data_IF_671683115970
#
_entry.id   IF_671683115970
#
_cell.length_a   1.000
_cell.length_b   1.000
_cell.length_c   1.000
_cell.angle_alpha   90.00
_cell.angle_beta   90.00
_cell.angle_gamma   90.00
#
_symmetry.space_group_name_H-M   'P 1'
#
loop_
_entity.id
_entity.type
_entity.pdbx_description
1 polymer ?
#
# COMPACT_ATOMS: atom_id res chain seq x y z
N UNK A 1 -14.95 5.65 3.60
CA UNK A 1 -14.26 4.21 3.81
C UNK A 1 -15.52 2.98 3.66
N UNK A 2 -14.76 2.15 3.31
CA UNK A 2 -15.96 0.96 3.32
C UNK A 2 -16.15 0.55 4.92
N UNK A 3 -16.83 -0.37 5.23
CA UNK A 3 -17.24 -0.13 6.96
C UNK A 3 -15.95 -1.85 7.18
N UNK A 4 -15.91 -2.57 6.37
CA UNK A 4 -15.37 -3.90 6.32
C UNK A 4 -13.60 -3.61 6.29
N UNK A 5 -13.23 -2.61 5.44
CA UNK A 5 -12.12 -2.16 5.67
C UNK A 5 -11.63 -1.43 6.57
N UNK A 6 -12.48 -0.32 7.19
CA UNK A 6 -12.38 0.68 8.77
C UNK A 6 -12.40 -0.56 9.75
N UNK A 7 -13.43 -1.79 9.62
CA UNK A 7 -12.74 -2.64 10.63
C UNK A 7 -11.99 -3.12 10.78
N UNK A 8 -11.02 -3.72 9.90
CA UNK A 8 -10.14 -4.66 9.83
C UNK A 8 -8.91 -3.92 9.93
N UNK A 9 -9.01 -2.34 9.53
CA UNK A 9 -7.65 -1.42 9.96
C UNK A 9 -7.96 -0.97 11.64
N UNK A 10 -8.81 -0.97 12.20
CA UNK A 10 -9.40 -1.08 13.58
C UNK A 10 -8.66 -2.02 14.70
N UNK A 11 -8.87 -3.70 14.01
CA UNK A 11 -8.52 -4.29 14.63
C UNK A 11 -6.80 -4.78 14.33
N UNK A 12 -6.62 -4.48 13.03
CA UNK A 12 -4.78 -4.09 13.27
C UNK A 12 -4.38 -3.30 14.32
N UNK A 13 -5.14 -2.23 14.16
CA UNK A 13 -4.34 -1.18 15.15
C UNK A 13 -4.50 -1.71 16.39
N UNK A 14 -5.70 -1.89 16.72
CA UNK A 14 -5.79 -2.17 18.07
C UNK A 14 -5.18 -3.77 18.94
N UNK A 15 -5.06 -4.52 18.05
CA UNK A 15 -3.94 -5.70 18.24
C UNK A 15 -2.68 -5.27 18.54
N UNK A 16 -1.75 -4.56 17.36
CA UNK A 16 -0.89 -4.20 17.29
C UNK A 16 -0.45 -2.63 18.53
N UNK A 17 -1.53 -2.48 19.25
CA UNK A 17 -1.29 -1.26 20.42
C UNK A 17 -1.31 -2.00 21.29
N UNK A 18 -1.68 -3.65 21.72
CA UNK A 18 -1.37 -4.51 22.45
C UNK A 18 -0.72 -5.40 22.53
N UNK A 19 -0.05 -5.57 21.41
CA UNK A 19 0.89 -6.46 21.48
C UNK A 19 2.44 -5.91 21.61
N UNK A 20 2.58 -4.69 20.84
CA UNK A 20 3.60 -3.61 21.20
C UNK A 20 3.59 -2.86 22.70
N UNK A 21 2.61 -3.07 23.35
CA UNK A 21 2.28 -2.60 24.83
C UNK A 21 2.40 -0.94 24.39
N UNK A 22 2.14 -0.25 23.72
CA UNK A 22 2.54 1.43 23.37
C UNK A 22 1.92 2.33 24.46
N UNK A 23 0.40 2.00 25.26
CA UNK A 23 -0.20 2.75 25.69
C UNK A 23 0.79 2.18 26.99
N UNK A 24 0.55 1.57 27.78
CA UNK A 24 1.35 1.16 28.41
C UNK A 24 2.90 1.99 28.84
N UNK A 25 3.73 1.34 27.75
CA UNK A 25 4.75 2.36 27.74
C UNK A 25 4.91 3.86 27.93
N UNK A 26 4.05 4.18 27.29
CA UNK A 26 3.68 5.60 27.06
C UNK A 26 3.34 6.26 28.70
N UNK A 27 2.21 5.18 29.29
CA UNK A 27 2.07 5.60 30.43
C UNK A 27 2.93 5.34 31.79
N UNK A 28 4.07 4.18 31.34
CA UNK A 28 5.51 4.20 32.25
C UNK A 28 6.00 5.57 32.35
N UNK A 29 6.23 5.82 30.75
CA UNK A 29 6.88 7.76 30.42
C UNK A 29 6.46 8.62 31.45
N UNK A 30 5.05 8.76 31.70
CA UNK A 30 4.24 9.37 32.39
C UNK A 30 4.41 9.26 33.48
N UNK A 31 4.53 8.19 34.32
CA UNK A 31 4.83 7.85 35.55
C UNK A 31 6.29 8.45 36.13
N UNK A 32 7.32 7.73 35.25
CA UNK A 32 8.57 8.22 35.38
C UNK A 32 8.85 9.78 35.31
N UNK A 33 8.79 10.46 34.59
CA UNK A 33 8.73 12.09 33.99
C UNK A 33 8.10 12.72 35.52
N UNK A 34 6.72 11.99 36.20
CA UNK A 34 6.20 12.56 36.93
C UNK A 34 6.92 12.70 38.76
N UNK A 35 7.90 11.32 38.51
CA UNK A 35 8.44 10.97 39.68
C UNK A 35 10.16 12.26 39.46
N UNK A 36 10.49 12.50 38.23
CA UNK A 36 11.85 12.93 38.24
C UNK A 36 11.14 14.49 38.43
N UNK A 37 10.06 14.99 38.19
CA UNK A 37 9.32 16.45 38.27
C UNK A 37 8.96 16.47 39.78
N UNK A 38 9.01 15.34 40.51
CA UNK A 38 8.87 15.31 42.16
C UNK A 38 9.77 15.62 43.22
N UNK A 39 10.96 15.32 42.34
CA UNK A 39 12.12 14.90 43.03
C UNK A 39 13.36 14.96 41.68
N UNK A 40 13.65 15.76 40.93
CA UNK A 40 14.36 15.84 40.34
C UNK A 40 16.01 15.41 40.34
N UNK A 41 16.83 16.31 41.51
CA UNK A 41 17.98 15.42 42.47
C UNK A 41 18.17 13.77 42.47
N UNK A 42 17.12 12.99 42.16
CA UNK A 42 17.15 11.78 41.74
C UNK A 42 17.76 11.04 40.28
N UNK A 43 18.66 10.71 40.32
CA UNK A 43 19.37 9.77 39.26
C UNK A 43 18.56 8.76 38.87
N UNK A 44 18.10 7.96 39.42
CA UNK A 44 17.05 6.79 38.91
C UNK A 44 15.82 7.11 38.13
N UNK A 45 15.38 8.39 38.52
CA UNK A 45 13.94 9.10 38.05
C UNK A 45 14.37 8.88 36.45
N UNK A 46 15.79 9.38 36.30
CA UNK A 46 16.15 10.27 34.65
C UNK A 46 16.59 8.90 33.92
N UNK A 47 17.03 7.72 34.52
CA UNK A 47 17.15 6.68 34.19
C UNK A 47 16.14 6.19 33.80
N UNK A 48 15.20 6.05 34.21
CA UNK A 48 13.71 5.07 34.59
C UNK A 48 12.54 5.65 33.10
N UNK A 49 12.86 7.32 33.17
CA UNK A 49 12.45 7.65 32.12
C UNK A 49 12.89 7.34 30.75
N UNK A 50 14.43 7.52 30.63
CA UNK A 50 14.73 7.39 29.24
C UNK A 50 14.49 5.78 28.62
N UNK A 51 14.62 5.09 29.87
CA UNK A 51 14.05 3.65 29.36
C UNK A 51 13.00 3.01 29.26
N UNK A 52 12.08 3.94 29.42
CA UNK A 52 10.52 3.33 29.32
C UNK A 52 10.15 3.96 27.73
N UNK A 53 11.15 5.87 27.87
CA UNK A 53 10.66 6.09 26.69
C UNK A 53 11.27 5.71 25.02
N UNK A 54 12.50 4.91 25.47
CA UNK A 54 13.11 3.86 24.44
C UNK A 54 12.46 2.84 24.20
N UNK A 55 11.51 2.16 24.86
CA UNK A 55 10.81 1.12 24.78
C UNK A 55 9.59 1.59 23.92
N UNK A 56 8.92 2.63 24.49
CA UNK A 56 7.59 3.51 23.37
C UNK A 56 8.47 3.76 22.46
N UNK A 57 9.24 4.11 22.12
CA UNK A 57 9.85 4.83 20.41
C UNK A 57 9.94 3.34 20.11
N UNK A 58 10.76 2.07 20.48
CA UNK A 58 11.11 1.04 20.02
C UNK A 58 9.42 0.34 19.31
N UNK A 59 8.58 0.19 20.30
CA UNK A 59 7.07 -0.07 20.23
C UNK A 59 6.44 0.71 18.84
N UNK A 60 6.54 1.67 18.98
CA UNK A 60 5.89 2.90 17.99
C UNK A 60 6.73 2.44 16.26
N UNK A 61 7.88 1.95 16.69
CA UNK A 61 8.70 1.73 14.99
C UNK A 61 8.15 0.42 14.78
N UNK A 62 7.64 -0.50 15.75
CA UNK A 62 7.75 -2.42 14.80
C UNK A 62 6.19 -1.71 14.63
N UNK A 63 5.09 -1.18 15.22
CA UNK A 63 3.33 -0.17 14.31
C UNK A 63 3.95 -0.05 13.27
N UNK A 64 5.11 1.10 13.39
CA UNK A 64 5.29 2.00 12.46
C UNK A 64 5.56 0.71 10.76
N UNK A 65 6.20 -0.47 10.85
CA UNK A 65 6.61 -1.55 10.19
C UNK A 65 5.84 -2.54 9.53
N UNK A 66 4.54 -2.62 11.25
CA UNK A 66 3.70 -3.62 11.32
C UNK A 66 2.70 -3.37 10.14
N UNK A 67 2.38 -1.87 10.13
CA UNK A 67 1.03 -1.09 9.18
C UNK A 67 1.70 -1.28 7.97
N UNK A 68 0.94 -1.18 6.56
CA UNK A 68 1.25 -0.98 5.22
C UNK A 68 1.33 0.62 4.95
N UNK A 69 1.88 0.92 4.13
CA UNK A 69 1.57 2.35 3.44
C UNK A 69 -0.10 2.62 3.19
N UNK A 70 -1.10 1.65 2.46
CA UNK A 70 -2.16 1.92 2.63
C UNK A 70 -2.87 1.52 3.69
N UNK A 71 -2.77 1.18 4.88
CA UNK A 71 -2.90 1.57 6.26
C UNK A 71 -2.90 3.12 6.99
N UNK A 72 -1.48 3.30 6.88
CA UNK A 72 -1.15 4.77 7.12
C UNK A 72 -2.39 5.45 6.46
N UNK A 73 -2.21 5.58 4.88
CA UNK A 73 -3.39 6.56 4.31
C UNK A 73 -4.68 6.35 4.90
N UNK A 74 -5.09 5.17 5.39
CA UNK A 74 -6.84 5.03 5.98
C UNK A 74 -6.93 5.46 7.42
N UNK A 75 -5.19 5.11 8.08
CA UNK A 75 -5.54 5.86 9.60
C UNK A 75 -5.66 7.40 9.47
N UNK A 76 -4.78 7.96 8.58
CA UNK A 76 -4.98 9.37 8.30
C UNK A 76 -6.28 9.64 8.15
N UNK A 77 -7.27 9.15 7.34
CA UNK A 77 -8.04 9.45 7.19
C UNK A 77 -9.64 9.33 8.62
N UNK A 78 -9.19 8.90 9.47
CA UNK A 78 -10.12 8.41 10.31
C UNK A 78 -9.59 9.43 11.83
N UNK A 79 -8.37 9.54 11.68
CA UNK A 79 -7.51 10.30 13.12
C UNK A 79 -7.10 11.34 12.43
N UNK A 80 -7.17 12.36 13.31
CA UNK A 80 -6.54 13.84 12.81
C UNK A 80 -5.56 14.16 13.32
N UNK A 81 -4.82 13.42 13.98
CA UNK A 81 -3.73 13.16 14.80
C UNK A 81 -2.49 11.71 14.28
N UNK A 82 -0.94 12.21 14.39
CA UNK A 82 -0.01 11.19 13.75
C UNK A 82 0.33 10.31 15.28
N UNK A 83 -0.90 10.35 16.11
CA UNK A 83 -0.81 9.86 17.69
C UNK A 83 -0.03 8.48 17.65
N UNK A 84 -0.30 6.84 16.26
CA UNK A 84 -0.44 6.10 16.01
C UNK A 84 1.06 5.93 15.49
N UNK A 85 1.75 7.01 15.22
CA UNK A 85 3.12 6.82 14.33
C UNK A 85 4.32 7.50 15.54
N UNK A 86 5.74 7.33 14.88
CA UNK A 86 6.76 7.85 15.76
C UNK A 86 6.72 9.48 15.84
N UNK A 87 6.58 9.64 14.92
CA UNK A 87 6.17 11.39 15.35
C UNK A 87 5.56 11.82 16.48
N UNK A 88 4.34 10.61 17.35
CA UNK A 88 4.60 11.20 18.51
C UNK A 88 5.69 11.55 19.21
N UNK A 89 7.05 10.36 19.59
CA UNK A 89 7.80 10.45 20.25
C UNK A 89 8.67 11.50 19.29
N UNK A 90 8.79 11.70 18.44
CA UNK A 90 9.38 12.95 18.09
C UNK A 90 9.02 14.54 18.76
N UNK A 91 7.58 14.60 18.61
CA UNK A 91 7.28 16.11 19.56
C UNK A 91 7.29 15.59 21.06
N UNK A 92 7.69 14.67 21.57
CA UNK A 92 7.90 14.48 23.02
C UNK A 92 9.10 15.07 22.93
N UNK A 93 10.70 14.36 22.22
CA UNK A 93 11.89 14.79 21.79
C UNK A 93 12.02 16.19 22.16
N UNK A 94 11.06 16.82 20.85
CA UNK A 94 11.47 18.09 20.85
C UNK A 94 11.35 19.08 22.08
N UNK A 95 9.89 18.13 22.61
CA UNK A 95 9.34 19.29 23.71
C UNK A 95 10.75 19.40 25.20
N UNK A 96 11.54 17.83 25.58
CA UNK A 96 12.42 17.76 26.46
C UNK A 96 13.40 18.79 26.15
N UNK A 97 13.88 18.84 24.32
CA UNK A 97 14.85 19.21 24.12
C UNK A 97 14.76 21.12 24.82
N UNK A 98 13.51 21.60 23.85
CA UNK A 98 13.12 22.99 24.53
C UNK A 98 12.66 23.38 25.93
N UNK A 99 12.59 22.55 26.88
CA UNK A 99 12.05 22.32 28.17
C UNK A 99 13.29 21.69 29.38
N UNK A 100 14.37 21.25 28.84
CA UNK A 100 14.85 20.46 29.77
C UNK A 100 15.23 20.80 31.17
N UNK A 101 15.65 22.27 31.35
CA UNK A 101 15.11 22.86 32.73
C UNK A 101 13.99 22.55 33.84
N UNK A 102 12.42 22.09 33.07
CA UNK A 102 11.20 21.80 33.09
C UNK A 102 10.57 20.83 33.32
N UNK A 103 10.79 19.95 34.12
CA UNK A 103 10.85 18.75 34.16
C UNK A 103 8.72 18.71 34.15
N UNK A 104 8.33 19.03 34.47
CA UNK A 104 6.65 19.45 35.09
C UNK A 104 5.77 20.41 33.59
N UNK A 105 6.70 20.57 32.65
CA UNK A 105 6.25 20.97 31.71
C UNK A 105 6.21 19.64 30.76
N UNK A 106 7.53 19.15 30.39
CA UNK A 106 7.83 17.97 30.15
C UNK A 106 6.54 16.78 30.34
N UNK A 107 6.36 16.63 31.80
CA UNK A 107 5.24 15.72 32.28
C UNK A 107 3.89 15.98 31.56
N UNK A 108 3.34 17.55 32.03
CA UNK A 108 2.11 18.05 31.25
C UNK A 108 1.85 17.52 29.97
N UNK A 109 3.11 17.52 28.87
CA UNK A 109 2.24 17.52 27.81
C UNK A 109 2.37 16.17 27.06
N UNK A 110 3.40 15.25 28.26
CA UNK A 110 3.47 13.43 27.79
C UNK A 110 2.01 12.96 28.67
N UNK A 111 1.46 13.67 29.77
CA UNK A 111 0.47 13.16 29.89
C UNK A 111 -0.70 13.69 29.43
N UNK A 112 -1.22 14.68 27.99
CA UNK A 112 -1.99 15.26 27.61
C UNK A 112 -1.92 14.19 26.50
N UNK A 113 -0.93 14.13 25.92
CA UNK A 113 -0.59 12.37 25.09
C UNK A 113 -0.84 11.55 24.87
N UNK A 114 -0.94 11.08 26.36
CA UNK A 114 -1.17 9.62 27.04
C UNK A 114 -3.08 9.42 27.01
N UNK A 115 -3.69 10.76 27.77
CA UNK A 115 -4.96 11.20 27.66
C UNK A 115 -5.80 11.39 26.60
N UNK A 116 -5.11 11.72 25.70
CA UNK A 116 -5.76 11.72 24.01
C UNK A 116 -5.73 10.21 23.39
N UNK A 117 -4.37 9.68 23.47
CA UNK A 117 -4.42 8.47 23.17
C UNK A 117 -5.20 7.36 23.30
N UNK A 118 -5.51 7.52 24.86
CA UNK A 118 -6.28 6.67 25.38
C UNK A 118 -8.18 6.68 25.02
N UNK A 119 -8.09 7.80 25.24
CA UNK A 119 -9.62 8.43 24.57
C UNK A 119 -9.75 7.90 22.92
N UNK A 120 -8.86 7.91 22.15
CA UNK A 120 -8.70 7.19 20.65
C UNK A 120 -8.92 5.98 21.05
N UNK A 121 -8.09 5.24 21.51
CA UNK A 121 -7.94 3.65 21.46
C UNK A 121 -9.92 3.94 22.38
N UNK A 122 -10.11 4.19 22.93
CA UNK A 122 -11.69 3.68 23.57
C UNK A 122 -12.44 3.77 22.07
N UNK A 123 -12.55 5.31 21.67
CA UNK A 123 -13.51 5.34 20.41
C UNK A 123 -13.28 4.18 19.20
N UNK A 124 -11.98 3.72 19.23
CA UNK A 124 -11.39 2.91 18.47
C UNK A 124 -12.61 1.24 18.95
N UNK A 125 -12.19 1.11 20.09
CA UNK A 125 -13.32 -0.26 20.78
C UNK A 125 -14.24 0.04 20.60
N UNK A 126 -15.55 1.50 20.77
CA UNK A 126 -16.51 1.37 20.67
C UNK A 126 -17.16 1.45 19.08
N UNK A 127 -16.35 1.76 18.34
CA UNK A 127 -16.60 1.73 16.95
C UNK A 127 -16.49 0.36 16.72
N UNK A 128 -15.93 -0.45 17.05
CA UNK A 128 -15.69 -1.76 16.72
C UNK A 128 -16.93 -2.60 17.08
N UNK A 129 -17.24 -2.30 18.15
CA UNK A 129 -18.43 -2.56 18.99
C UNK A 129 -19.70 -2.55 18.14
N UNK A 130 -19.77 -1.34 17.90
CA UNK A 130 -20.83 -1.08 17.12
C UNK A 130 -20.63 -1.47 15.74
N UNK A 131 -19.85 -1.09 15.21
CA UNK A 131 -19.50 -2.23 13.54
C UNK A 131 -19.96 -3.62 13.91
N UNK A 132 -19.51 -4.44 14.76
CA UNK A 132 -19.96 -5.86 14.55
C UNK A 132 -21.78 -5.87 15.48
N UNK A 133 -22.08 -4.70 16.06
CA UNK A 133 -23.51 -4.88 16.61
C UNK A 133 -24.34 -4.39 15.07
N UNK A 134 -23.71 -3.61 14.20
CA UNK A 134 -24.48 -3.26 12.75
C UNK A 134 -24.47 -4.76 11.94
N UNK A 135 -23.87 -6.04 12.35
CA UNK A 135 -23.54 -6.99 11.33
C UNK A 135 -22.41 -7.12 10.24
N UNK A 136 -21.90 -5.83 10.43
CA UNK A 136 -20.43 -5.89 10.00
C UNK A 136 -19.23 -6.52 10.73
N UNK A 137 -19.15 -7.88 10.25
CA UNK A 137 -18.69 -9.10 11.11
C UNK A 137 -17.61 -9.57 9.80
N UNK A 138 -16.05 -10.02 10.75
CA UNK A 138 -14.65 -9.87 10.08
C UNK A 138 -15.30 -10.95 8.94
N UNK A 139 -14.92 -10.81 7.57
CA UNK A 139 -15.33 -12.01 6.61
C UNK A 139 -14.27 -12.95 7.29
N UNK A 140 -14.71 -14.34 7.27
CA UNK A 140 -14.07 -15.38 7.91
C UNK A 140 -13.70 -15.77 6.66
N UNK A 141 -12.39 -16.26 6.13
CA UNK A 141 -11.76 -16.53 4.95
C UNK A 141 -11.37 -18.11 4.97
N UNK A 142 -12.65 -18.88 4.27
CA UNK A 142 -12.07 -20.35 4.75
C UNK A 142 -11.02 -20.74 3.57
N UNK A 143 -10.36 -19.85 3.14
CA UNK A 143 -9.60 -19.99 1.75
C UNK A 143 -7.95 -19.75 1.58
N UNK A 144 -7.54 -20.61 1.95
CA UNK A 144 -5.49 -20.32 2.16
C UNK A 144 -5.84 -19.43 0.81
N UNK A 145 -5.64 -18.50 0.89
CA UNK A 145 -5.60 -17.46 -0.69
C UNK A 145 -4.49 -16.00 -0.62
N UNK A 146 -4.36 -15.55 -1.31
CA UNK A 146 -4.13 -14.13 -1.71
C UNK A 146 -5.09 -13.01 -1.79
N UNK A 147 -5.10 -11.85 -1.55
CA UNK A 147 -6.01 -11.03 -1.91
C UNK A 147 -5.32 -9.96 -2.66
N UNK A 148 -5.74 -9.63 -3.69
CA UNK A 148 -5.35 -8.25 -4.59
C UNK A 148 -6.54 -7.30 -4.50
N UNK A 149 -5.78 -6.32 -3.96
CA UNK A 149 -6.67 -5.03 -4.31
C UNK A 149 -6.20 -4.10 -4.96
N UNK A 150 -6.57 -3.50 -6.33
CA UNK A 150 -6.85 -2.27 -7.42
C UNK A 150 -7.85 -1.05 -6.87
N UNK A 151 -7.09 0.12 -6.32
CA UNK A 151 -7.54 1.30 -6.29
C UNK A 151 -7.66 2.02 -7.13
N UNK A 152 -8.86 1.80 -8.13
CA UNK A 152 -8.44 2.86 -9.63
C UNK A 152 -9.27 4.33 -9.47
N UNK A 153 -8.47 5.21 -9.78
CA UNK A 153 -8.59 7.06 -9.80
C UNK A 153 -9.56 7.55 -10.50
N UNK A 154 -10.59 7.64 -10.56
CA UNK A 154 -11.94 8.69 -11.28
C UNK A 154 -11.40 8.95 -12.37
N UNK A 155 -9.87 9.51 -12.74
CA UNK A 155 -9.95 10.50 -13.50
C UNK A 155 -9.10 9.16 -15.11
N UNK A 156 -9.06 7.86 -14.25
CA UNK A 156 -8.62 7.00 -15.40
C UNK A 156 -10.03 6.66 -16.17
N UNK A 157 -10.73 6.37 -15.34
CA UNK A 157 -12.17 6.18 -16.27
C UNK A 157 -13.61 7.10 -16.54
N UNK A 158 -13.11 8.45 -16.19
CA UNK A 158 -14.00 9.46 -16.45
C UNK A 158 -15.70 9.42 -15.22
N UNK A 159 -15.19 8.63 -14.07
CA UNK A 159 -16.79 8.14 -13.49
C UNK A 159 -17.73 7.70 -14.61
N UNK A 160 -17.30 6.79 -15.24
CA UNK A 160 -18.06 6.39 -15.75
C UNK A 160 -18.05 4.90 -16.24
N UNK A 161 -19.34 4.11 -16.19
CA UNK A 161 -19.70 2.76 -16.76
C UNK A 161 -18.65 2.21 -17.27
N UNK A 162 -19.13 2.86 -18.71
CA UNK A 162 -17.70 2.15 -19.68
C UNK A 162 -16.17 2.16 -19.49
N UNK A 163 -16.10 3.24 -18.71
CA UNK A 163 -15.08 3.66 -18.53
C UNK A 163 -14.46 2.05 -17.46
N UNK A 164 -15.45 2.09 -16.19
CA UNK A 164 -14.99 1.24 -15.38
C UNK A 164 -14.72 -0.52 -15.98
N UNK A 165 -15.61 -0.46 -16.86
CA UNK A 165 -15.75 -1.86 -17.38
C UNK A 165 -14.36 -2.41 -18.38
N UNK A 166 -13.87 -1.41 -18.90
CA UNK A 166 -12.67 -1.11 -19.57
C UNK A 166 -11.26 -1.30 -18.56
N UNK A 167 -11.51 -0.51 -17.61
CA UNK A 167 -10.47 -1.09 -16.52
C UNK A 167 -10.60 -2.37 -15.79
N UNK A 168 -11.78 -2.99 -15.47
CA UNK A 168 -11.98 -3.86 -14.84
C UNK A 168 -11.33 -5.41 -15.87
N UNK A 169 -12.06 -5.43 -16.94
CA UNK A 169 -11.38 -6.39 -18.00
C UNK A 169 -10.03 -6.23 -18.14
N UNK A 170 -9.22 -4.97 -18.04
CA UNK A 170 -7.45 -5.07 -17.84
C UNK A 170 -7.18 -5.33 -16.95
N UNK A 171 -8.01 -5.65 -15.58
CA UNK A 171 -7.60 -6.09 -14.54
C UNK A 171 -7.46 -7.99 -14.45
N UNK A 172 -9.10 -8.05 -15.05
CA UNK A 172 -8.79 -9.50 -15.14
C UNK A 172 -7.84 -9.84 -16.41
N UNK A 173 -7.81 -9.56 -17.59
CA UNK A 173 -6.38 -10.04 -18.27
C UNK A 173 -5.04 -9.78 -17.79
N UNK A 174 -4.67 -8.78 -16.80
CA UNK A 174 -3.43 -8.84 -16.19
C UNK A 174 -3.25 -9.69 -15.20
N UNK A 175 -4.43 -9.96 -14.44
CA UNK A 175 -3.99 -10.84 -12.67
C UNK A 175 -4.31 -13.04 -14.07
N UNK A 176 -5.31 -12.71 -15.09
CA UNK A 176 -5.26 -14.19 -15.52
C UNK A 176 -3.35 -14.44 -16.27
N UNK A 177 -2.72 -13.30 -16.63
CA UNK A 177 -1.27 -13.68 -17.43
C UNK A 177 -0.17 -14.08 -16.11
N UNK A 178 -0.40 -13.32 -15.39
CA UNK A 178 -0.02 -13.45 -14.36
C UNK A 178 0.02 -14.84 -13.58
N UNK A 179 -1.26 -15.18 -13.43
CA UNK A 179 -1.57 -16.51 -12.87
C UNK A 179 -1.08 -17.09 -13.68
N UNK A 180 -1.28 -17.54 -15.26
CA UNK A 180 -0.58 -18.16 -15.94
C UNK A 180 0.79 -18.65 -15.80
N UNK A 181 1.59 -17.72 -15.92
CA UNK A 181 2.86 -17.62 -15.97
C UNK A 181 3.75 -18.23 -14.50
N UNK A 182 3.34 -18.06 -13.09
CA UNK A 182 2.95 -19.04 -12.24
C UNK A 182 2.34 -20.41 -12.13
N UNK A 183 2.20 -20.83 -13.18
CA UNK A 183 1.40 -21.87 -13.38
C UNK A 183 -0.23 -22.35 -12.76
N UNK A 184 -0.49 -20.98 -12.12
CA UNK A 184 -1.31 -21.32 -11.60
C UNK A 184 -3.17 -21.89 -12.55
N UNK A 185 -3.97 -22.04 -12.02
CA UNK A 185 -5.26 -21.74 -12.53
C UNK A 185 -5.90 -20.52 -12.88
N UNK A 186 -5.95 -20.29 -14.30
CA UNK A 186 -6.20 -19.09 -14.75
C UNK A 186 -7.80 -18.01 -14.38
N UNK A 187 -8.10 -19.45 -14.06
CA UNK A 187 -9.85 -19.23 -13.78
C UNK A 187 -10.63 -18.99 -12.60
N UNK A 188 -9.78 -19.04 -11.44
CA UNK A 188 -9.83 -18.87 -10.48
C UNK A 188 -9.95 -17.18 -9.82
N UNK A 189 -10.44 -16.59 -10.06
CA UNK A 189 -10.31 -15.04 -9.62
C UNK A 189 -12.04 -14.75 -9.39
N UNK A 190 -11.89 -14.95 -7.98
CA UNK A 190 -13.31 -14.22 -8.01
C UNK A 190 -13.57 -12.77 -6.98
N UNK A 191 -14.15 -12.17 -7.01
CA UNK A 191 -14.27 -10.90 -6.11
C UNK A 191 -14.56 -11.00 -5.41
N UNK A 192 -13.97 -10.91 -4.11
CA UNK A 192 -13.60 -10.39 -2.87
C UNK A 192 -14.91 -9.25 -2.16
N UNK A 193 -14.42 -8.54 -2.29
CA UNK A 193 -15.13 -7.10 -1.68
C UNK A 193 -15.38 -5.93 -2.96
N UNK A 194 -15.81 -5.10 -2.68
CA UNK A 194 -16.04 -3.81 -3.78
C UNK A 194 -16.13 -2.30 -2.68
N UNK A 195 -15.10 -1.77 -2.78
CA UNK A 195 -15.43 -0.32 -2.45
C UNK A 195 -15.77 0.56 -3.23
N UNK A 196 -16.71 1.60 -2.50
CA UNK A 196 -17.38 2.52 -3.72
C UNK A 196 -17.00 4.06 -3.19
N UNK A 197 -16.62 4.32 -2.40
CA UNK A 197 -15.98 5.98 -1.78
C UNK A 197 -14.82 6.36 -3.00
N UNK A 198 -13.87 5.29 -2.69
CA UNK A 198 -12.49 5.20 -4.16
C UNK A 198 -13.24 3.50 -4.14
N UNK A 199 -12.93 3.75 -5.61
CA UNK A 199 -13.46 2.20 -6.22
C UNK A 199 -11.88 1.18 -5.91
N UNK A 200 -12.47 0.61 -5.22
CA UNK A 200 -11.33 -0.76 -4.85
C UNK A 200 -11.44 -2.01 -5.08
N UNK A 201 -11.33 -2.64 -5.61
CA UNK A 201 -11.79 -3.85 -6.53
C UNK A 201 -10.80 -5.22 -5.51
N UNK A 202 -11.10 -5.52 -4.91
CA UNK A 202 -10.27 -6.45 -3.93
C UNK A 202 -10.78 -8.10 -4.60
N UNK A 203 -10.15 -8.63 -5.32
CA UNK A 203 -10.06 -9.95 -6.10
C UNK A 203 -8.71 -10.84 -5.17
N UNK A 204 -9.98 -12.29 -5.21
CA UNK A 204 -9.40 -13.29 -4.69
C UNK A 204 -8.83 -14.37 -5.53
N UNK A 205 -7.54 -14.80 -5.17
CA UNK A 205 -6.50 -15.39 -6.00
C UNK A 205 -5.68 -16.42 -4.98
N UNK A 206 -5.13 -17.14 -5.96
CA UNK A 206 -3.67 -18.00 -5.09
C UNK A 206 -2.98 -17.65 -4.81
N UNK A 207 -1.85 -17.81 -3.36
CA UNK A 207 -1.23 -17.07 -2.77
C UNK A 207 -0.17 -16.76 -3.75
N UNK A 208 0.58 -17.37 -4.69
CA UNK A 208 1.53 -17.15 -6.04
C UNK A 208 0.93 -15.94 -6.70
N UNK A 209 0.09 -15.92 -7.23
CA UNK A 209 -0.68 -15.13 -7.79
C UNK A 209 -0.29 -13.55 -7.15
N UNK A 210 -0.89 -13.85 -6.34
CA UNK A 210 -1.35 -12.30 -4.96
C UNK A 210 0.79 -11.87 -4.86
N UNK A 211 1.27 -12.83 -4.81
CA UNK A 211 2.52 -12.67 -4.40
C UNK A 211 3.37 -11.89 -5.75
N UNK A 212 3.10 -12.66 -7.04
CA UNK A 212 3.81 -11.89 -8.25
C UNK A 212 3.42 -10.44 -8.75
N UNK A 213 2.12 -10.29 -8.36
CA UNK A 213 0.94 -8.81 -8.75
C UNK A 213 2.09 -8.36 -8.12
N UNK A 214 2.06 -8.54 -6.65
CA UNK A 214 2.72 -7.55 -5.62
C UNK A 214 4.13 -7.11 -6.18
N UNK A 215 5.03 -7.72 -6.58
CA UNK A 215 6.57 -8.14 -6.88
C UNK A 215 6.77 -7.14 -8.41
N UNK A 216 5.60 -7.37 -9.36
CA UNK A 216 5.24 -6.94 -10.47
C UNK A 216 4.73 -5.65 -10.44
N UNK A 217 3.84 -4.80 -9.23
CA UNK A 217 4.13 -3.92 -8.93
C UNK A 217 5.73 -2.93 -8.21
N UNK A 218 5.87 -3.56 -7.16
CA UNK A 218 6.90 -3.09 -6.95
C UNK A 218 7.83 -3.12 -8.03
N UNK A 219 7.96 -4.24 -9.31
CA UNK A 219 9.22 -3.67 -10.28
C UNK A 219 8.31 -2.06 -11.23
N UNK A 220 7.02 -2.43 -11.08
CA UNK A 220 6.93 -0.81 -11.32
C UNK A 220 6.72 0.32 -11.15
N UNK A 221 6.76 0.11 -9.90
CA UNK A 221 7.41 1.50 -9.05
C UNK A 221 8.75 1.51 -9.15
N UNK A 222 9.61 1.01 -8.85
CA UNK A 222 11.14 1.10 -9.69
C UNK A 222 11.09 1.35 -10.92
N UNK A 223 10.45 1.38 -11.89
CA UNK A 223 10.77 1.55 -13.57
C UNK A 223 10.20 2.77 -13.41
N UNK A 224 8.87 3.41 -12.94
CA UNK A 224 8.16 4.48 -12.74
C UNK A 224 9.26 5.18 -12.45
N UNK A 225 10.01 5.40 -10.84
CA UNK A 225 11.05 6.14 -10.39
C UNK A 225 12.15 6.89 -11.31
N UNK A 226 12.82 5.35 -12.61
CA UNK A 226 13.86 5.87 -13.20
C UNK A 226 13.23 6.70 -14.20
N UNK A 227 12.15 5.99 -14.58
CA UNK A 227 11.34 7.38 -15.91
C UNK A 227 11.51 8.93 -14.97
N UNK A 228 10.97 9.09 -13.86
CA UNK A 228 10.73 10.26 -13.23
C UNK A 228 11.90 10.83 -13.36
N UNK A 229 13.43 10.39 -12.43
CA UNK A 229 14.81 10.82 -12.75
C UNK A 229 15.21 10.90 -14.20
N UNK A 230 14.76 10.97 -15.14
CA UNK A 230 14.98 10.90 -16.67
C UNK A 230 13.86 12.34 -16.85
N UNK A 231 13.29 12.42 -16.42
CA UNK A 231 12.06 13.52 -16.70
C UNK A 231 12.06 14.84 -15.84
N UNK A 232 13.29 14.78 -14.71
CA UNK A 232 13.56 15.31 -13.31
C UNK A 232 14.95 16.15 -14.38
N UNK A 233 15.88 15.14 -15.02
CA UNK A 233 16.96 15.57 -15.55
C UNK A 233 16.20 16.50 -17.25
N UNK A 234 15.78 16.14 -17.77
CA UNK A 234 15.23 16.88 -18.59
C UNK A 234 14.87 17.99 -18.40
N UNK A 235 13.44 18.03 -17.72
CA UNK A 235 13.12 19.57 -17.32
C UNK A 235 14.16 20.87 -17.07
N UNK A 236 15.21 20.32 -16.08
CA UNK A 236 16.44 20.73 -15.92
C UNK A 236 17.59 21.06 -17.31
N UNK A 237 17.54 20.22 -18.28
CA UNK A 237 17.92 20.45 -19.58
C UNK A 237 17.05 21.87 -20.20
N UNK A 238 15.81 21.17 -20.16
CA UNK A 238 15.00 22.31 -20.92
C UNK A 238 15.55 23.76 -20.80
N UNK A 239 15.99 24.08 -19.24
CA UNK A 239 16.11 25.56 -18.81
C UNK A 239 17.53 25.88 -19.18
N UNK A 240 18.08 24.93 -19.81
CA UNK A 240 19.44 25.29 -20.39
C UNK A 240 19.62 26.42 -22.17
N UNK A 241 19.74 27.36 -22.24
CA UNK A 241 19.35 28.05 -23.12
C UNK A 241 20.27 27.12 -24.72
N UNK A 242 20.85 26.66 -24.25
CA UNK A 242 21.61 25.33 -25.00
C UNK A 242 20.84 24.91 -26.23
N UNK A 243 20.11 24.48 -26.06
CA UNK A 243 18.80 23.05 -26.42
C UNK A 243 17.58 23.66 -26.66
N UNK A 244 17.01 23.22 -27.77
CA UNK A 244 16.09 23.68 -28.18
C UNK A 244 14.87 22.61 -27.38
N UNK A 245 13.91 23.36 -27.81
CA UNK A 245 12.67 21.87 -26.99
C UNK A 245 12.42 20.83 -27.54
N UNK A 246 12.52 20.89 -29.06
CA UNK A 246 12.66 19.93 -30.34
C UNK A 246 13.45 18.50 -29.58
N UNK A 247 14.91 19.19 -29.36
CA UNK A 247 16.30 18.81 -29.25
C UNK A 247 16.03 17.77 -28.45
N UNK A 248 15.52 18.52 -27.52
CA UNK A 248 15.69 17.74 -25.38
C UNK A 248 13.96 16.80 -25.46
N UNK A 249 13.35 17.16 -26.45
CA UNK A 249 12.09 16.35 -26.55
C UNK A 249 12.81 14.75 -27.14
N UNK A 250 13.00 14.92 -28.31
CA UNK A 250 14.04 13.96 -29.00
C UNK A 250 15.01 13.09 -28.08
N UNK A 251 15.80 13.51 -27.29
CA UNK A 251 17.38 12.99 -26.70
C UNK A 251 16.41 11.88 -25.58
N UNK A 252 15.82 12.91 -24.89
CA UNK A 252 14.71 11.85 -23.65
C UNK A 252 13.46 11.25 -23.85
N UNK A 253 12.91 11.95 -24.77
CA UNK A 253 11.89 10.95 -25.49
C UNK A 253 12.30 9.71 -25.26
N UNK A 254 12.97 9.57 -26.95
CA UNK A 254 13.96 8.35 -27.17
C UNK A 254 14.19 7.24 -25.87
N UNK A 255 14.79 8.10 -24.97
CA UNK A 255 15.95 7.23 -23.71
C UNK A 255 14.59 6.73 -22.83
N UNK A 256 13.79 7.78 -22.54
CA UNK A 256 12.52 7.17 -21.74
C UNK A 256 11.75 5.64 -22.66
N UNK A 257 11.66 6.14 -23.61
CA UNK A 257 10.79 4.94 -24.37
C UNK A 257 11.44 3.67 -24.45
N UNK A 258 12.85 3.97 -24.77
CA UNK A 258 14.07 2.35 -24.98
C UNK A 258 14.17 2.05 -23.13
N UNK A 259 14.39 2.66 -21.95
CA UNK A 259 14.50 2.36 -20.96
C UNK A 259 13.08 1.50 -20.32
N UNK A 260 11.95 1.54 -20.85
CA UNK A 260 10.85 1.16 -20.58
C UNK A 260 10.30 0.02 -21.45
N UNK A 261 11.01 0.35 -22.70
CA UNK A 261 10.65 -1.26 -23.31
C UNK A 261 11.76 -2.35 -22.75
N UNK A 262 12.94 -1.68 -22.79
CA UNK A 262 13.78 -2.85 -22.19
C UNK A 262 13.32 -3.62 -20.97
N UNK A 263 12.79 -2.96 -19.38
CA UNK A 263 12.53 -2.97 -18.63
C UNK A 263 11.45 -3.66 -18.35
N UNK A 264 10.66 -3.76 -19.48
CA UNK A 264 9.22 -4.33 -19.57
C UNK A 264 10.09 -5.54 -20.36
N UNK A 265 10.58 -5.59 -21.39
CA UNK A 265 11.69 -7.19 -22.17
C UNK A 265 11.75 -7.98 -20.93
N UNK A 266 13.02 -7.43 -19.94
CA UNK A 266 13.46 -8.16 -19.18
C UNK A 266 12.47 -8.81 -17.83
N UNK A 267 11.20 -7.97 -17.47
CA UNK A 267 10.34 -8.62 -16.90
C UNK A 267 9.77 -9.88 -17.33
N UNK A 268 9.25 -9.55 -18.57
CA UNK A 268 8.52 -10.47 -19.42
C UNK A 268 9.37 -11.68 -19.82
N UNK A 269 10.61 -11.99 -19.57
CA UNK A 269 11.54 -13.17 -19.48
C UNK A 269 11.30 -13.54 -18.19
N UNK A 270 11.86 -12.81 -17.29
CA UNK A 270 11.53 -12.79 -15.60
C UNK A 270 10.65 -14.03 -15.52
N UNK A 271 9.37 -13.24 -15.55
CA UNK A 271 7.80 -13.76 -15.50
C UNK A 271 7.50 -15.20 -16.40
N UNK A 272 8.27 -15.53 -17.39
CA UNK A 272 8.38 -16.92 -18.07
C UNK A 272 9.61 -17.67 -18.01
N UNK A 273 10.19 -17.50 -17.46
CA UNK A 273 11.38 -17.72 -17.32
C UNK A 273 11.22 -19.94 -16.68
N UNK A 274 9.89 -20.12 -16.09
CA UNK A 274 9.70 -21.66 -15.65
C UNK A 274 8.78 -21.91 -17.01
N UNK A 275 8.45 -21.19 -17.80
CA UNK A 275 7.37 -21.91 -18.82
C UNK A 275 7.62 -22.58 -19.73
N UNK A 276 8.41 -24.41 -19.66
CA UNK A 276 8.81 -25.19 -20.23
C UNK A 276 8.53 -25.17 -22.06
N UNK A 277 6.74 -24.97 -22.08
CA UNK A 277 6.53 -24.73 -23.69
C UNK A 277 7.20 -24.00 -24.49
N UNK A 278 7.96 -23.95 -25.18
CA UNK A 278 8.02 -22.69 -26.20
C UNK A 278 6.97 -22.08 -26.81
N UNK A 279 5.86 -22.43 -27.10
CA UNK A 279 5.25 -22.20 -27.90
C UNK A 279 4.20 -21.38 -27.14
N UNK A 280 3.68 -21.72 -25.89
CA UNK A 280 3.03 -21.60 -25.33
C UNK A 280 3.52 -20.09 -24.25
N UNK A 281 5.32 -20.08 -24.11
CA UNK A 281 6.14 -19.13 -23.49
C UNK A 281 5.87 -17.87 -24.38
N UNK A 282 6.37 -18.12 -25.83
CA UNK A 282 5.75 -17.20 -26.49
C UNK A 282 4.63 -16.39 -26.91
N UNK A 283 3.51 -17.19 -26.93
CA UNK A 283 2.45 -16.71 -26.52
C UNK A 283 2.10 -15.48 -25.40
N UNK A 284 2.52 -16.28 -24.12
CA UNK A 284 2.69 -15.28 -22.60
C UNK A 284 3.41 -14.45 -22.97
N UNK A 285 4.84 -14.20 -23.24
CA UNK A 285 5.37 -12.94 -23.87
C UNK A 285 4.50 -11.94 -23.87
N UNK A 286 4.18 -12.35 -25.46
CA UNK A 286 3.18 -11.49 -26.09
C UNK A 286 1.98 -10.85 -25.76
N UNK A 287 1.38 -11.49 -24.68
CA UNK A 287 0.34 -11.54 -23.97
C UNK A 287 0.34 -9.88 -23.05
N UNK A 288 2.01 -10.85 -22.16
CA UNK A 288 2.81 -9.69 -20.94
C UNK A 288 3.10 -8.23 -21.50
N UNK A 289 3.79 -8.65 -22.42
CA UNK A 289 4.55 -7.12 -23.13
C UNK A 289 3.81 -5.90 -23.03
N UNK A 290 2.79 -5.80 -24.11
CA UNK A 290 1.71 -4.85 -23.86
C UNK A 290 0.96 -4.86 -22.35
N UNK A 291 0.72 -5.85 -21.92
CA UNK A 291 -0.20 -5.51 -20.36
C UNK A 291 0.84 -4.92 -19.17
N UNK A 292 2.14 -5.10 -19.10
CA UNK A 292 2.60 -4.34 -18.39
C UNK A 292 3.13 -3.43 -18.64
N UNK A 293 3.23 -2.77 -20.15
CA UNK A 293 2.87 -1.51 -20.59
C UNK A 293 2.08 -0.59 -19.87
N UNK A 294 0.54 -1.21 -19.93
CA UNK A 294 -0.71 -0.58 -20.08
C UNK A 294 -0.50 -0.65 -18.10
N UNK A 295 -0.24 -1.49 -17.41
CA UNK A 295 -0.26 -1.82 -15.66
C UNK A 295 0.48 0.10 -15.71
N UNK A 296 1.97 -0.01 -16.09
CA UNK A 296 3.18 1.18 -15.75
C UNK A 296 1.70 2.04 -16.26
N UNK A 297 1.63 2.65 -16.99
CA UNK A 297 0.33 3.71 -17.42
C UNK A 297 -0.55 3.82 -16.47
N UNK A 298 -1.13 2.58 -16.37
CA UNK A 298 -1.79 3.04 -14.71
C UNK A 298 -1.27 3.10 -13.57
N UNK A 299 -0.65 2.86 -12.88
CA UNK A 299 0.53 3.29 -11.57
C UNK A 299 0.72 4.80 -11.92
N UNK A 300 1.46 5.15 -12.89
CA UNK A 300 1.85 6.26 -13.52
C UNK A 300 0.66 7.47 -13.33
N UNK A 301 -0.27 6.99 -13.39
CA UNK A 301 -1.88 7.65 -13.44
C UNK A 301 -2.25 7.98 -11.96
N UNK A 302 -1.87 7.15 -10.74
CA UNK A 302 -2.47 7.17 -9.43
C UNK A 302 -2.66 5.40 -9.12
N UNK A 303 -3.13 4.87 -10.18
CA UNK A 303 -3.54 3.29 -9.91
C UNK A 303 -2.58 2.52 -8.67
N UNK A 304 -3.52 2.23 -7.07
CA UNK A 304 -2.30 1.98 -6.46
C UNK A 304 -3.14 0.17 -6.42
N UNK A 305 -2.14 -0.73 -6.03
CA UNK A 305 -2.35 -1.84 -5.37
C UNK A 305 -2.08 -2.46 -4.08
N UNK A 306 -2.69 -3.15 -3.37
CA UNK A 306 -3.14 -3.82 -2.43
C UNK A 306 -2.62 -4.90 -2.52
N UNK A 307 -1.64 -5.70 -1.81
CA UNK A 307 -2.00 -7.23 -1.46
C UNK A 307 -1.50 -8.05 -0.05
N UNK A 308 -2.45 -8.65 0.28
CA UNK A 308 -2.60 -9.35 1.46
C UNK A 308 -2.75 -11.09 1.27
N UNK A 309 -2.28 -11.62 2.29
CA UNK A 309 -2.86 -13.23 2.56
C UNK A 309 -3.80 -13.14 3.70
N UNK A 310 -4.94 -14.21 2.80
CA UNK A 310 -5.72 -14.94 3.36
C UNK A 310 -5.38 -15.98 4.27
N UNK A 311 -5.09 -16.21 5.67
CA UNK A 311 -4.67 -17.43 5.98
C UNK A 311 -6.32 -18.15 6.17
N UNK A 312 -6.02 -19.68 6.30
CA UNK A 312 -7.43 -20.01 6.45
C UNK A 312 -7.36 -20.39 8.17
N UNK A 313 -8.72 -20.08 8.83
CA UNK A 313 -8.66 -20.52 10.27
C UNK A 313 -7.79 -21.83 11.06
N UNK A 314 -7.03 -21.87 11.47
CA UNK A 314 -6.07 -22.68 12.43
C UNK A 314 -7.62 -23.80 12.78
N UNK A 315 -7.30 -24.87 12.28
CA UNK A 315 -8.27 -25.71 12.97
C UNK A 315 -7.75 -26.93 14.06
N UNK A 316 -8.27 -27.18 15.68
CA UNK A 316 -8.39 -27.93 16.33
C UNK A 316 -7.32 -29.08 16.51
N UNK A 317 -6.11 -29.37 16.26
CA UNK A 317 -5.37 -30.35 15.69
C UNK A 317 -4.17 -30.58 14.37
N UNK A 318 -4.16 -29.08 13.79
CA UNK A 318 -3.85 -28.72 12.53
C UNK A 318 -2.16 -29.25 12.54
N UNK A 319 -1.51 -29.46 11.90
CA UNK A 319 -0.03 -29.61 11.97
C UNK A 319 0.81 -28.30 11.83
N UNK A 320 1.59 -28.95 12.82
CA UNK A 320 2.45 -27.31 13.18
C UNK A 320 3.41 -27.02 11.66
N UNK A 321 3.70 -27.96 10.92
CA UNK A 321 4.11 -27.79 9.84
C UNK A 321 3.24 -26.66 8.49
N UNK A 322 1.80 -27.32 8.83
CA UNK A 322 0.91 -26.16 8.10
C UNK A 322 0.95 -24.64 8.92
N UNK A 323 0.81 -24.54 10.12
CA UNK A 323 0.63 -23.34 10.23
C UNK A 323 2.24 -22.37 10.24
N UNK A 324 3.24 -23.09 10.32
CA UNK A 324 4.76 -22.58 9.79
C UNK A 324 4.85 -22.39 8.09
N UNK A 325 4.21 -23.17 7.51
CA UNK A 325 3.95 -22.70 5.83
C UNK A 325 2.96 -21.29 5.94
N UNK A 326 2.13 -21.49 6.92
CA UNK A 326 1.16 -20.32 6.88
C UNK A 326 1.61 -18.66 7.02
N UNK A 327 2.89 -18.82 8.34
CA UNK A 327 3.24 -17.86 8.60
C UNK A 327 4.01 -17.40 7.88
N UNK A 328 4.71 -18.03 6.70
CA UNK A 328 6.03 -18.29 5.90
C UNK A 328 5.24 -17.16 5.02
N UNK A 329 4.70 -18.02 4.56
CA UNK A 329 3.54 -17.25 3.45
C UNK A 329 2.90 -15.55 4.06
N UNK A 330 2.44 -15.21 4.81
CA UNK A 330 1.82 -14.00 5.31
C UNK A 330 3.07 -13.31 6.04
N UNK A 331 4.68 -13.36 5.96
CA UNK A 331 5.68 -12.89 6.25
C UNK A 331 5.89 -12.63 5.23
N UNK A 332 6.04 -13.36 3.54
CA UNK A 332 6.42 -13.17 2.33
C UNK A 332 5.63 -12.04 1.91
N UNK A 333 4.15 -12.31 2.08
CA UNK A 333 3.36 -11.41 1.33
C UNK A 333 3.34 -10.02 2.13
N UNK A 334 3.49 -9.90 2.97
CA UNK A 334 3.84 -9.05 4.00
C UNK A 334 5.06 -8.27 3.45
N UNK A 335 6.41 -8.73 3.64
CA UNK A 335 7.44 -7.97 2.88
C UNK A 335 6.95 -7.35 1.47
N UNK A 336 6.47 -8.14 0.68
CA UNK A 336 5.97 -7.42 -1.00
C UNK A 336 5.35 -5.92 -0.51
N UNK A 337 4.15 -6.32 0.06
CA UNK A 337 3.07 -5.28 0.74
C UNK A 337 3.47 -3.57 1.02
N UNK A 338 4.90 -4.14 2.04
CA UNK A 338 5.46 -2.85 2.75
C UNK A 338 6.27 -2.04 1.85
N UNK A 339 6.79 -2.83 0.75
CA UNK A 339 7.21 -2.17 -0.37
C UNK A 339 6.38 -0.83 -1.43
N UNK A 340 5.37 -1.29 -1.39
CA UNK A 340 4.24 -0.51 -2.25
C UNK A 340 4.14 0.71 -1.64
N UNK A 341 5.17 1.32 -1.55
CA UNK A 341 4.97 3.02 -1.87
C UNK A 341 4.85 3.44 -3.00
N UNK A 342 3.48 4.31 -3.19
CA UNK A 342 2.88 5.00 -4.37
C UNK A 342 3.37 6.49 -4.20
N UNK A 343 4.50 6.58 -4.88
CA UNK A 343 4.59 8.48 -5.04
C UNK A 343 2.62 8.97 -5.37
N UNK A 344 2.65 10.53 -5.42
CA UNK A 344 1.87 11.27 -6.00
C UNK A 344 2.28 11.63 -7.28
N UNK A 345 1.07 11.03 -8.00
CA UNK A 345 1.61 11.86 -9.66
C UNK A 345 1.42 13.34 -10.02
N UNK A 346 2.87 13.35 -10.74
CA UNK A 346 3.24 14.74 -10.65
C UNK A 346 3.10 15.30 -12.62
N UNK A 347 2.48 15.79 -13.01
CA UNK A 347 2.87 16.39 -14.34
C UNK A 347 2.07 15.32 -15.56
N UNK A 348 1.73 15.78 -16.09
CA UNK A 348 1.14 14.80 -17.73
C UNK A 348 2.09 13.11 -17.60
N UNK A 349 1.38 12.62 -17.52
CA UNK A 349 1.65 10.80 -17.96
C UNK A 349 2.41 11.07 -19.25
N UNK A 350 3.72 10.06 -19.22
CA UNK A 350 4.37 10.19 -20.11
C UNK A 350 4.06 8.68 -21.06
N UNK A 351 3.04 7.03 -20.40
CA UNK A 351 2.62 6.10 -21.09
C UNK A 351 1.06 6.25 -21.18
N UNK A 352 0.79 6.19 -22.64
CA UNK A 352 -0.83 6.25 -22.96
C UNK A 352 -0.93 5.29 -22.54
N UNK A 353 -2.34 5.45 -22.20
CA UNK A 353 -3.22 4.09 -21.58
C UNK A 353 -4.13 4.17 -23.35
N UNK A 354 -3.83 2.42 -23.80
CA UNK A 354 -3.99 2.43 -25.22
C UNK A 354 -5.87 2.51 -24.66
N UNK A 355 -6.58 3.02 -25.51
CA UNK A 355 -7.38 2.40 -25.58
C UNK A 355 -8.76 1.35 -25.55
N UNK A 356 -9.04 0.90 -24.68
CA UNK A 356 -9.76 -0.78 -25.41
C UNK A 356 -9.98 -0.54 -26.26
N UNK A 357 -9.68 -1.86 -27.48
CA UNK A 357 -10.35 -1.27 -28.79
C UNK A 357 -11.62 -1.76 -28.89
N UNK A 358 -12.30 -0.77 -28.90
CA UNK A 358 -13.29 -0.47 -29.10
C UNK A 358 -13.99 -0.31 -30.63
N UNK A 359 -13.46 -2.14 -31.37
CA UNK A 359 -14.05 -2.40 -32.39
C UNK A 359 -14.65 -2.95 -32.91
N UNK A 360 -16.13 -2.80 -31.97
CA UNK A 360 -17.31 -2.73 -32.46
C UNK A 360 -18.07 -1.24 -32.12
N UNK A 361 -18.82 -0.55 -33.20
CA UNK A 361 -20.30 -0.04 -33.43
C UNK A 361 -20.11 1.56 -32.64
N UNK A 362 -19.89 2.27 -33.03
CA UNK A 362 -20.66 4.08 -33.03
C UNK A 362 -20.74 3.90 -34.72
N UNK A 363 -22.11 4.13 -35.01
CA UNK A 363 -22.08 4.12 -36.28
C UNK A 363 -21.69 5.04 -36.74
N UNK A 364 -20.84 5.76 -37.97
CA UNK A 364 -20.85 7.08 -38.35
C UNK A 364 -21.53 7.64 -39.08
N UNK A 365 -22.15 8.66 -38.25
CA UNK A 365 -23.12 9.82 -38.50
C UNK A 365 -23.53 9.42 -40.13
N UNK A 366 -24.35 9.34 -40.56
CA UNK A 366 -24.66 9.17 -41.95
C UNK A 366 -24.68 10.27 -42.63
N UNK A 367 -24.06 10.84 -43.67
CA UNK A 367 -23.91 12.13 -44.05
C UNK A 367 -25.07 12.30 -44.67
N UNK A 368 -25.69 13.87 -44.59
CA UNK A 368 -27.01 14.19 -45.02
C UNK A 368 -27.29 13.83 -46.40
N UNK A 369 -27.94 13.20 -47.43
CA UNK A 369 -28.27 13.28 -48.45
C UNK A 369 -28.56 14.66 -49.44
N UNK A 370 -28.06 15.24 -50.38
CA UNK A 370 -28.37 16.10 -51.00
C UNK A 370 -29.52 16.49 -51.12
#
# INVERSE_FOLDING_TARGET
MDAAILRALLNKVLQYETEYKIQPYLEEAVSHVSSMAGAPQEPSYQTNFAESFKKLKSSLLKMQEALTPGDWDRLAEISSDNDFSVELTNGIEEVISENAATPAVIRDHIMEISQKRASEITRYKNLLGELTYFGFEPTENDVDEGQIGFKIPRDIFHNNLPGLINELNFIRKFVRLVAEAESEEPGKIEVGEISTTDPVFWLIVAYGVAKSVGKVTDWCLDTWKKVEDIRNVRAQTAQLQSFSAEEVDQIFGTKIQGQIDASIQEKVEQLTAEVTDQARKNELQNGLRPTLRQFLARIERGMTVDVRYLPAPTKAGENEEVVEAREERQSEIHVVAAKLVFPRPVGEPVLQIEAANDDNSAPKPSKPKP
#
